data_IF_788873521448
#
_entry.id   IF_788873521448
#
_cell.length_a   1.000
_cell.length_b   1.000
_cell.length_c   1.000
_cell.angle_alpha   90.00
_cell.angle_beta   90.00
_cell.angle_gamma   90.00
#
_symmetry.space_group_name_H-M   'P 1'
#
loop_
_entity.id
_entity.type
_entity.pdbx_description
1 polymer ?
#
# COMPACT_ATOMS: atom_id res chain seq x y z
N UNK A 1 -62.23 1.13 3.23
CA UNK A 1 -63.27 1.56 2.45
C UNK A 1 -62.79 2.54 1.39
N UNK A 2 -63.01 1.99 -0.26
CA UNK A 2 -63.92 3.13 -1.46
C UNK A 2 -62.60 3.80 -1.91
N UNK A 3 -62.13 3.69 -3.09
CA UNK A 3 -62.28 3.83 -4.48
C UNK A 3 -61.93 5.27 -5.05
N UNK A 4 -60.84 5.23 -5.51
CA UNK A 4 -60.69 5.36 -7.05
C UNK A 4 -61.49 6.28 -7.69
N UNK A 5 -60.78 7.03 -8.61
CA UNK A 5 -61.47 7.63 -9.67
C UNK A 5 -60.48 8.57 -10.67
N UNK A 6 -59.49 7.62 -11.66
CA UNK A 6 -59.02 8.52 -12.59
C UNK A 6 -60.18 9.41 -13.82
N UNK A 7 -59.75 10.46 -14.60
CA UNK A 7 -61.04 9.89 -15.81
C UNK A 7 -59.55 9.36 -17.42
N UNK A 8 -60.86 9.24 -17.53
CA UNK A 8 -60.22 8.58 -19.38
C UNK A 8 -60.53 9.46 -20.27
N UNK A 9 -59.90 10.14 -21.50
CA UNK A 9 -60.13 10.38 -22.40
C UNK A 9 -59.71 9.57 -23.54
N UNK A 10 -60.49 8.83 -25.06
CA UNK A 10 -59.93 8.46 -25.65
C UNK A 10 -59.80 9.72 -26.40
N UNK A 11 -58.59 9.64 -27.75
CA UNK A 11 -58.39 10.16 -28.50
C UNK A 11 -58.09 9.21 -30.04
N UNK A 12 -58.12 8.81 -30.66
CA UNK A 12 -57.91 8.17 -31.67
C UNK A 12 -57.67 8.70 -32.75
N UNK A 13 -56.23 8.89 -33.30
CA UNK A 13 -56.37 9.31 -34.71
C UNK A 13 -54.81 8.09 -34.93
N UNK A 14 -55.14 7.15 -36.33
CA UNK A 14 -53.87 6.72 -37.10
C UNK A 14 -53.67 7.33 -38.01
N UNK A 15 -52.39 7.34 -37.94
CA UNK A 15 -51.58 7.50 -38.79
C UNK A 15 -50.06 7.15 -39.29
N UNK A 16 -50.17 5.81 -40.13
CA UNK A 16 -48.97 4.91 -40.15
C UNK A 16 -48.05 5.94 -40.96
N UNK A 17 -46.68 6.11 -40.41
CA UNK A 17 -45.58 6.38 -40.88
C UNK A 17 -44.64 5.46 -40.70
N UNK A 18 -44.29 5.02 -42.00
CA UNK A 18 -43.26 4.33 -42.11
C UNK A 18 -41.74 4.93 -41.85
N UNK A 19 -41.25 4.73 -41.11
CA UNK A 19 -39.90 5.52 -40.45
C UNK A 19 -38.81 4.21 -40.59
N UNK A 20 -37.82 4.47 -41.19
CA UNK A 20 -36.83 3.38 -41.49
C UNK A 20 -36.16 2.90 -40.40
N UNK A 21 -35.59 1.71 -40.41
CA UNK A 21 -34.51 0.97 -39.68
C UNK A 21 -33.48 1.49 -39.01
N UNK A 22 -33.38 2.19 -38.25
CA UNK A 22 -32.11 2.48 -37.47
C UNK A 22 -31.84 1.39 -36.51
N UNK A 23 -31.15 0.35 -36.42
CA UNK A 23 -30.24 -0.05 -35.72
C UNK A 23 -29.29 0.55 -34.80
N UNK A 24 -30.13 1.08 -33.71
CA UNK A 24 -29.33 1.19 -32.65
C UNK A 24 -28.73 0.02 -32.02
N UNK A 25 -27.78 -0.81 -32.00
CA UNK A 25 -27.27 -1.56 -31.15
C UNK A 25 -26.50 -1.02 -30.00
N UNK A 26 -27.53 -0.67 -29.25
CA UNK A 26 -26.90 -0.73 -27.96
C UNK A 26 -25.95 -1.94 -27.33
N UNK A 27 -24.33 -1.59 -27.72
CA UNK A 27 -23.72 -2.26 -27.16
C UNK A 27 -24.03 -2.59 -25.56
N UNK A 28 -24.55 -3.75 -25.87
CA UNK A 28 -24.87 -4.55 -24.62
C UNK A 28 -23.42 -5.39 -24.01
N UNK A 29 -22.50 -4.49 -23.22
CA UNK A 29 -21.53 -5.30 -22.85
C UNK A 29 -21.78 -6.29 -21.73
N UNK A 30 -21.17 -7.77 -22.29
CA UNK A 30 -21.86 -8.71 -21.41
C UNK A 30 -21.25 -8.44 -19.86
N UNK A 31 -22.76 -8.47 -19.50
CA UNK A 31 -22.13 -8.28 -17.54
C UNK A 31 -21.21 -9.30 -16.63
N UNK A 32 -21.12 -11.04 -17.93
CA UNK A 32 -20.21 -11.47 -17.57
C UNK A 32 -18.62 -11.46 -17.31
N UNK A 33 -18.91 -9.42 -18.06
CA UNK A 33 -17.04 -9.61 -17.94
C UNK A 33 -16.87 -8.55 -16.80
N UNK A 34 -17.59 -8.15 -15.46
CA UNK A 34 -17.60 -7.41 -14.63
C UNK A 34 -17.76 -8.66 -13.34
N UNK A 35 -17.81 -9.71 -13.57
CA UNK A 35 -17.62 -10.36 -12.42
C UNK A 35 -16.55 -11.78 -12.86
N UNK A 36 -15.48 -11.18 -13.20
CA UNK A 36 -14.13 -11.80 -12.94
C UNK A 36 -13.47 -11.04 -11.86
N UNK A 37 -13.66 -11.70 -10.94
CA UNK A 37 -13.26 -11.51 -9.64
C UNK A 37 -12.14 -11.97 -9.08
N UNK A 38 -10.79 -11.24 -9.22
CA UNK A 38 -9.65 -11.62 -8.73
C UNK A 38 -9.54 -12.85 -8.25
N UNK A 39 -8.97 -13.33 -8.48
CA UNK A 39 -8.73 -14.58 -7.74
C UNK A 39 -7.73 -14.43 -7.01
N UNK A 40 -7.77 -14.38 -6.35
CA UNK A 40 -7.02 -14.16 -4.81
C UNK A 40 -6.58 -15.40 -4.59
N UNK A 41 -5.11 -15.38 -4.87
CA UNK A 41 -3.82 -16.39 -4.84
C UNK A 41 -3.48 -16.12 -3.55
N UNK A 42 -3.11 -16.71 -2.80
CA UNK A 42 -2.03 -16.79 -1.47
C UNK A 42 -1.40 -15.87 -1.61
N UNK A 43 -0.71 -15.52 -0.54
CA UNK A 43 0.58 -14.13 -0.78
C UNK A 43 1.23 -14.92 -0.62
N UNK A 44 2.54 -14.32 -1.08
CA UNK A 44 3.79 -14.61 -1.56
C UNK A 44 4.70 -14.41 -0.63
N UNK A 45 5.99 -15.17 -0.28
CA UNK A 45 6.68 -14.91 0.57
C UNK A 45 7.50 -13.34 0.56
N UNK A 46 7.78 -12.90 -0.61
CA UNK A 46 7.91 -11.78 -1.50
C UNK A 46 7.21 -10.60 -0.91
N UNK A 47 5.79 -10.31 -1.60
CA UNK A 47 4.95 -9.74 -0.84
C UNK A 47 4.67 -9.31 0.76
N UNK A 48 4.36 -10.68 1.11
CA UNK A 48 4.58 -10.76 3.10
C UNK A 48 5.80 -9.42 3.43
N UNK A 49 7.11 -10.09 2.59
CA UNK A 49 8.40 -9.77 3.17
C UNK A 49 8.32 -8.26 2.94
N UNK A 50 7.72 -7.45 1.83
CA UNK A 50 7.70 -6.20 1.33
C UNK A 50 6.38 -5.36 2.43
N UNK A 51 5.54 -5.92 2.46
CA UNK A 51 4.58 -5.66 3.47
C UNK A 51 4.91 -5.54 4.94
N UNK A 52 5.83 -6.39 5.26
CA UNK A 52 6.36 -6.29 6.97
C UNK A 52 7.46 -5.43 6.91
N UNK A 53 8.51 -4.98 5.67
CA UNK A 53 9.35 -3.76 5.39
C UNK A 53 8.74 -2.43 5.24
N UNK A 54 7.62 -2.60 4.73
CA UNK A 54 6.68 -0.69 4.33
C UNK A 54 6.23 -0.72 6.14
N UNK A 55 5.33 -1.45 6.77
CA UNK A 55 4.65 -1.41 8.06
C UNK A 55 6.23 -0.91 8.89
N UNK A 56 7.46 -1.37 8.84
CA UNK A 56 8.50 -1.31 9.65
C UNK A 56 9.08 0.50 9.49
N UNK A 57 9.42 0.29 8.88
CA UNK A 57 10.12 1.29 7.89
C UNK A 57 8.98 2.77 8.39
N UNK A 58 7.70 2.35 8.18
CA UNK A 58 6.93 3.59 8.41
C UNK A 58 6.80 3.60 9.85
N UNK A 59 7.06 2.73 10.62
CA UNK A 59 6.69 3.26 12.31
C UNK A 59 7.95 3.52 12.40
N UNK A 60 9.14 3.25 12.04
CA UNK A 60 10.25 4.22 12.20
C UNK A 60 10.35 5.29 11.84
N UNK A 61 10.00 5.95 10.54
CA UNK A 61 9.56 7.43 10.44
C UNK A 61 8.62 8.01 10.86
N UNK A 62 7.99 7.12 11.91
CA UNK A 62 6.87 7.80 12.61
C UNK A 62 7.32 8.03 14.14
N UNK A 63 8.51 7.39 14.23
CA UNK A 63 9.04 7.23 16.01
C UNK A 63 9.71 8.29 16.63
N UNK A 64 9.19 8.96 17.52
CA UNK A 64 9.73 10.27 18.74
C UNK A 64 11.34 10.56 18.58
N UNK A 65 11.73 11.66 17.94
CA UNK A 65 12.97 12.00 18.44
C UNK A 65 13.42 11.39 20.05
N UNK A 66 12.30 11.67 20.97
CA UNK A 66 12.64 11.65 22.03
C UNK A 66 11.67 10.86 22.55
N UNK A 67 11.80 9.23 22.37
CA UNK A 67 11.19 8.24 22.72
C UNK A 67 10.75 8.18 24.07
N UNK A 68 9.79 8.17 25.07
CA UNK A 68 9.23 7.39 26.31
C UNK A 68 10.27 5.90 26.45
N UNK A 69 10.72 5.66 27.73
CA UNK A 69 10.31 4.24 28.25
C UNK A 69 9.66 3.38 27.38
N UNK A 70 8.74 3.75 27.79
CA UNK A 70 7.50 1.93 27.33
C UNK A 70 7.92 2.27 25.94
N UNK A 71 7.66 3.54 25.16
CA UNK A 71 7.76 3.22 23.47
C UNK A 71 9.17 2.15 22.73
N UNK A 72 10.15 2.64 23.77
CA UNK A 72 11.87 2.13 23.75
C UNK A 72 11.27 0.29 24.21
N UNK A 73 10.85 0.19 24.90
CA UNK A 73 10.15 -1.17 25.29
C UNK A 73 9.87 -2.03 23.98
N UNK A 74 8.53 -0.85 23.49
CA UNK A 74 7.37 -1.94 22.84
C UNK A 74 7.94 -1.91 21.90
N UNK A 75 8.50 -1.29 21.03
CA UNK A 75 9.39 -1.70 19.45
C UNK A 75 10.48 -2.74 20.03
N UNK A 76 11.52 -2.33 20.90
CA UNK A 76 12.29 -3.77 20.75
C UNK A 76 11.52 -4.88 20.54
N UNK A 77 10.58 -5.00 22.13
CA UNK A 77 9.70 -6.86 21.97
C UNK A 77 8.89 -6.89 20.43
N UNK A 78 8.43 -5.54 19.96
CA UNK A 78 7.65 -6.15 18.72
C UNK A 78 8.81 -6.57 17.55
N UNK A 79 9.65 -6.18 17.86
CA UNK A 79 11.04 -6.60 16.63
C UNK A 79 11.19 -8.04 17.07
N UNK A 80 11.72 -8.38 18.36
CA UNK A 80 11.55 -9.55 19.23
C UNK A 80 10.52 -10.89 18.83
N UNK A 81 9.21 -10.16 18.42
CA UNK A 81 7.90 -11.00 18.32
C UNK A 81 7.98 -11.69 17.18
N UNK A 82 8.55 -10.67 15.83
CA UNK A 82 8.56 -10.50 14.62
C UNK A 82 9.86 -11.68 14.61
N UNK A 83 10.75 -12.26 14.95
CA UNK A 83 11.68 -13.03 14.89
C UNK A 83 11.39 -14.15 15.62
N UNK A 84 10.35 -14.59 16.10
CA UNK A 84 9.75 -16.17 16.63
C UNK A 84 8.14 -16.29 15.83
N UNK A 85 7.41 -14.94 15.43
CA UNK A 85 5.88 -15.27 15.21
C UNK A 85 5.86 -14.93 13.03
N UNK A 86 7.11 -14.95 12.69
CA UNK A 86 7.31 -14.21 11.30
C UNK A 86 6.69 -15.76 10.77
N UNK A 87 5.67 -15.57 9.58
CA UNK A 87 4.98 -16.49 9.05
C UNK A 87 6.02 -17.68 8.47
N UNK A 88 6.97 -17.01 7.55
CA UNK A 88 8.13 -17.27 6.96
C UNK A 88 9.21 -18.07 8.02
N UNK A 89 9.10 -19.34 8.78
CA UNK A 89 9.98 -20.05 9.15
C UNK A 89 11.49 -19.82 8.96
N UNK A 90 11.76 -20.59 7.93
CA UNK A 90 12.76 -19.90 7.56
C UNK A 90 13.75 -18.54 7.90
N UNK A 91 12.75 -17.47 7.17
CA UNK A 91 13.03 -16.13 7.22
C UNK A 91 12.94 -15.65 9.09
N UNK A 92 12.04 -16.36 9.72
CA UNK A 92 12.62 -15.45 11.58
C UNK A 92 13.47 -16.22 12.17
N UNK A 93 13.99 -17.38 11.45
CA UNK A 93 15.22 -17.91 12.25
C UNK A 93 16.55 -17.66 11.77
N UNK A 94 16.69 -17.21 10.27
CA UNK A 94 17.34 -16.00 10.02
C UNK A 94 17.59 -14.77 10.83
N UNK A 95 16.56 -14.06 10.69
CA UNK A 95 15.97 -12.65 11.48
C UNK A 95 16.84 -12.60 12.75
N UNK A 96 16.58 -13.88 13.43
CA UNK A 96 16.76 -14.23 14.96
C UNK A 96 18.02 -13.98 15.16
N UNK A 97 18.91 -14.44 14.24
CA UNK A 97 20.38 -14.97 14.09
C UNK A 97 20.83 -13.18 13.79
N UNK A 98 20.22 -12.65 12.47
CA UNK A 98 20.51 -10.85 11.96
C UNK A 98 20.58 -10.14 13.41
N UNK A 99 19.76 -10.08 14.52
CA UNK A 99 19.01 -9.62 15.79
C UNK A 99 20.24 -9.87 16.68
N UNK A 100 20.53 -11.24 16.47
CA UNK A 100 22.07 -11.36 18.14
C UNK A 100 23.23 -10.98 17.49
N UNK A 101 23.76 -10.31 16.05
CA UNK A 101 25.03 -9.43 15.63
C UNK A 101 24.22 -7.81 15.85
N UNK A 102 23.23 -7.48 15.91
CA UNK A 102 22.59 -6.36 15.44
C UNK A 102 21.77 -5.94 16.19
N UNK A 103 22.69 -5.98 17.59
CA UNK A 103 20.78 -5.65 18.69
C UNK A 103 20.15 -4.17 18.03
N UNK A 104 18.62 -3.92 18.58
CA UNK A 104 17.74 -3.31 18.41
C UNK A 104 18.41 -1.81 19.06
N UNK A 105 18.47 -0.99 17.77
CA UNK A 105 18.56 0.53 18.29
C UNK A 105 17.68 1.69 18.16
N UNK A 106 16.74 2.21 19.39
CA UNK A 106 15.90 3.20 19.76
C UNK A 106 15.79 4.34 20.50
N UNK A 107 16.63 4.93 20.41
CA UNK A 107 17.14 5.93 21.49
C UNK A 107 16.29 6.92 20.99
N UNK A 108 16.71 7.39 19.61
CA UNK A 108 16.08 8.20 18.70
C UNK A 108 14.98 7.45 17.47
N UNK A 109 13.51 8.81 16.85
CA UNK A 109 13.90 8.43 15.21
C UNK A 109 15.35 7.61 14.53
N UNK A 110 16.06 8.87 14.55
CA UNK A 110 17.30 8.64 13.81
C UNK A 110 18.06 7.33 13.75
N UNK A 111 18.10 6.70 15.27
CA UNK A 111 18.53 5.76 15.81
C UNK A 111 17.59 4.37 14.92
N UNK A 112 16.82 4.48 15.30
CA UNK A 112 15.66 3.19 15.11
C UNK A 112 15.64 3.17 12.93
N UNK A 113 15.50 4.61 12.57
CA UNK A 113 15.20 4.35 11.09
C UNK A 113 16.39 3.83 10.47
N UNK A 114 18.16 4.36 10.91
CA UNK A 114 19.22 3.90 10.57
C UNK A 114 19.56 2.25 10.73
N UNK A 115 19.15 2.11 11.99
CA UNK A 115 19.49 0.33 12.57
C UNK A 115 17.96 -0.28 11.72
N UNK A 116 17.16 0.03 11.56
CA UNK A 116 16.25 -0.71 10.48
C UNK A 116 16.80 -0.70 9.17
N UNK A 117 17.37 0.19 8.54
CA UNK A 117 17.74 0.38 6.85
C UNK A 117 19.16 -0.64 7.12
N UNK A 118 19.74 -0.61 8.28
CA UNK A 118 20.84 -1.70 8.03
C UNK A 118 20.70 -2.98 8.51
N UNK A 119 19.71 -3.07 8.96
CA UNK A 119 19.22 -4.93 9.13
C UNK A 119 18.68 -5.36 7.68
N UNK A 120 18.26 -4.37 7.31
CA UNK A 120 17.01 -4.30 6.10
C UNK A 120 18.39 -4.72 4.99
N UNK A 121 19.34 -4.13 4.89
CA UNK A 121 20.53 -4.47 4.12
C UNK A 121 21.37 -5.82 4.11
N UNK A 122 21.24 -6.15 5.51
CA UNK A 122 22.14 -7.38 5.95
C UNK A 122 21.21 -8.76 5.37
N UNK A 123 19.60 -8.27 5.49
CA UNK A 123 18.87 -9.23 4.58
C UNK A 123 18.73 -8.90 2.93
N UNK A 124 19.15 -7.42 2.27
CA UNK A 124 18.95 -7.43 1.12
C UNK A 124 20.09 -8.16 0.30
N UNK A 125 21.81 -8.29 1.27
CA UNK A 125 23.23 -9.27 0.62
C UNK A 125 22.46 -10.48 0.75
N UNK A 126 21.96 -11.66 2.18
CA UNK A 126 21.84 -12.42 1.72
C UNK A 126 21.21 -13.40 0.98
N UNK A 127 20.08 -12.35 0.47
CA UNK A 127 19.22 -12.61 -0.82
C UNK A 127 19.64 -12.30 -2.35
N UNK A 128 20.87 -11.79 -2.25
CA UNK A 128 21.74 -11.39 -3.43
C UNK A 128 20.94 -10.26 -4.24
N UNK A 129 20.20 -9.00 -3.46
CA UNK A 129 19.41 -7.78 -3.68
C UNK A 129 20.12 -6.90 -3.79
N UNK A 130 20.41 -5.36 -4.47
CA UNK A 130 21.34 -4.68 -3.78
C UNK A 130 20.95 -3.39 -2.80
N UNK A 131 22.46 -2.79 -2.03
CA UNK A 131 22.32 -1.99 -0.59
C UNK A 131 21.33 -1.08 -1.45
N UNK A 132 20.44 -1.06 0.26
CA UNK A 132 19.88 0.74 0.00
C UNK A 132 21.06 1.44 0.58
N UNK A 133 21.01 2.77 -0.08
CA UNK A 133 21.69 3.89 0.74
C UNK A 133 20.98 4.69 2.00
N UNK A 134 21.27 4.19 2.85
CA UNK A 134 20.93 4.45 4.29
C UNK A 134 20.30 5.95 4.65
N UNK A 135 21.17 6.54 3.85
CA UNK A 135 21.38 8.10 4.21
C UNK A 135 19.98 8.91 3.08
N UNK A 136 19.35 8.11 2.65
CA UNK A 136 18.21 8.24 1.95
C UNK A 136 16.78 7.47 2.47
N UNK A 137 17.18 6.98 3.98
CA UNK A 137 15.75 6.23 4.36
C UNK A 137 14.80 6.99 4.85
N UNK A 138 14.85 8.15 5.32
CA UNK A 138 13.56 9.48 5.52
C UNK A 138 13.41 9.70 4.59
N UNK A 139 14.14 10.33 3.14
CA UNK A 139 13.41 10.42 2.27
C UNK A 139 12.63 9.23 1.57
N UNK A 140 12.73 8.13 1.56
CA UNK A 140 11.67 6.87 1.19
C UNK A 140 11.20 6.88 1.94
N UNK A 141 10.81 6.64 3.28
CA UNK A 141 9.87 6.65 4.18
C UNK A 141 9.20 7.53 5.15
N UNK A 142 9.73 8.70 4.86
CA UNK A 142 9.57 10.11 5.84
C UNK A 142 8.30 10.15 6.91
N UNK A 143 8.12 10.98 7.52
CA UNK A 143 6.67 11.25 8.42
C UNK A 143 5.76 11.35 7.75
N UNK A 144 4.63 10.77 8.03
CA UNK A 144 2.97 10.57 7.51
C UNK A 144 2.49 11.72 7.16
N UNK A 145 2.93 12.71 8.22
CA UNK A 145 2.70 14.62 8.18
C UNK A 145 3.60 14.81 7.98
N UNK A 146 3.91 15.23 6.44
CA UNK A 146 4.94 16.34 5.78
C UNK A 146 3.98 17.49 5.90
N UNK A 147 4.78 18.34 6.97
CA UNK A 147 4.18 19.90 7.22
C UNK A 147 4.78 20.46 5.73
N UNK A 148 3.68 20.78 5.03
CA UNK A 148 4.32 21.81 3.76
C UNK A 148 4.87 21.03 2.75
N UNK A 149 4.11 19.79 2.58
CA UNK A 149 4.77 18.86 1.31
C UNK A 149 6.48 19.11 0.63
N UNK A 150 7.23 19.01 2.31
CA UNK A 150 8.64 19.28 2.00
C UNK A 150 8.65 17.09 1.62
N UNK A 151 8.05 16.54 1.56
CA UNK A 151 8.75 14.95 1.61
C UNK A 151 8.44 15.01 -0.18
N UNK A 152 7.72 15.95 -1.04
CA UNK A 152 7.94 15.62 -2.20
C UNK A 152 9.41 15.87 -3.03
N UNK A 153 10.11 14.53 -3.51
CA UNK A 153 10.98 14.30 -3.87
C UNK A 153 10.83 15.10 -5.23
N UNK A 154 11.89 16.11 -5.32
CA UNK A 154 12.03 17.02 -6.51
C UNK A 154 12.24 16.02 -7.63
N UNK A 155 11.95 15.35 -8.17
CA UNK A 155 11.79 14.83 -9.12
C UNK A 155 12.47 15.77 -10.61
N UNK A 156 13.44 15.89 -10.79
CA UNK A 156 13.82 16.60 -11.86
C UNK A 156 13.05 16.04 -13.31
N UNK A 157 12.19 16.54 -13.30
CA UNK A 157 11.60 16.85 -15.04
C UNK A 157 11.63 18.51 -15.53
N UNK A 158 13.02 18.26 -15.27
CA UNK A 158 14.42 19.04 -15.98
C UNK A 158 13.67 19.12 -17.65
N UNK A 159 12.80 20.03 -18.06
CA UNK A 159 12.38 20.90 -19.55
C UNK A 159 12.82 19.96 -20.65
N UNK A 160 12.02 19.13 -21.13
CA UNK A 160 11.97 19.18 -22.65
C UNK A 160 10.03 20.17 -23.18
N UNK A 161 10.62 21.44 -22.94
CA UNK A 161 9.81 22.66 -23.64
C UNK A 161 10.26 22.65 -24.78
N UNK A 162 9.10 22.27 -26.05
CA UNK A 162 9.29 23.06 -27.22
C UNK A 162 10.68 23.56 -27.73
N UNK A 163 11.26 23.55 -28.71
CA UNK A 163 11.57 24.00 -30.11
C UNK A 163 11.59 22.86 -31.44
#
# INVERSE_FOLDING_TARGET
NIQSSGPSSRGSVNASIKVPFANTTSSVQPIDAVLKGKSSSPVTKEELGRSTWTFLHTLAAQYPDNPTRQQKKDVKELVHILSRMYPCMECADHFKEVLRSNPVQVGSHAEFSQWLCHVHNVVNRSIGKPVFPCERVDARWGKLECEQKACEIIGSTSIFGKI
#
